data_IF_112802033086
#
_entry.id   IF_112802033086
#
_cell.length_a   1.000
_cell.length_b   1.000
_cell.length_c   1.000
_cell.angle_alpha   90.00
_cell.angle_beta   90.00
_cell.angle_gamma   90.00
#
_symmetry.space_group_name_H-M   'P 1'
#
loop_
_entity.id
_entity.type
_entity.pdbx_description
1 polymer ?
#
# COMPACT_ATOMS: atom_id res chain seq x y z
N UNK A 1 -54.15 2.78 -21.90
CA UNK A 1 -53.63 1.48 -22.41
C UNK A 1 -52.42 1.73 -23.70
N UNK A 2 -51.43 1.66 -23.11
CA UNK A 2 -50.70 1.54 -24.65
C UNK A 2 -49.66 0.53 -24.93
N UNK A 3 -49.25 0.28 -25.98
CA UNK A 3 -47.99 -0.56 -26.51
C UNK A 3 -47.33 -0.01 -26.97
N UNK A 4 -45.92 -0.60 -26.95
CA UNK A 4 -44.78 -0.50 -27.33
C UNK A 4 -44.14 -1.69 -28.00
N UNK A 5 -43.54 -1.72 -29.28
CA UNK A 5 -42.53 -2.73 -29.54
C UNK A 5 -40.96 -2.21 -29.34
N UNK A 6 -40.82 -3.18 -28.49
CA UNK A 6 -39.28 -3.00 -27.59
C UNK A 6 -38.50 -3.98 -28.00
N UNK A 7 -37.33 -3.62 -28.37
CA UNK A 7 -35.88 -4.20 -28.80
C UNK A 7 -34.83 -4.01 -27.76
N UNK A 8 -34.25 -4.80 -27.34
CA UNK A 8 -33.20 -4.69 -26.29
C UNK A 8 -31.70 -6.00 -27.32
N UNK A 9 -30.59 -4.42 -27.08
CA UNK A 9 -29.57 -4.97 -28.05
C UNK A 9 -28.51 -5.07 -26.60
N UNK A 10 -27.23 -5.97 -26.83
CA UNK A 10 -26.39 -6.08 -26.31
C UNK A 10 -25.00 -5.73 -27.04
N UNK A 11 -24.71 -4.44 -27.33
CA UNK A 11 -24.04 -4.07 -28.37
C UNK A 11 -24.37 -4.05 -29.80
N UNK A 12 -23.63 -4.71 -30.38
CA UNK A 12 -24.53 -5.22 -31.90
C UNK A 12 -25.77 -6.30 -32.06
N UNK A 13 -25.75 -7.25 -31.04
CA UNK A 13 -26.39 -8.72 -30.90
C UNK A 13 -27.95 -8.39 -30.21
N UNK A 14 -28.73 -8.26 -30.94
CA UNK A 14 -30.65 -8.62 -30.61
C UNK A 14 -30.99 -9.67 -29.57
N UNK A 15 -30.65 -9.05 -28.52
CA UNK A 15 -31.61 -10.14 -27.50
C UNK A 15 -32.83 -10.36 -26.96
N UNK A 16 -33.43 -9.20 -27.47
CA UNK A 16 -34.69 -9.57 -27.21
C UNK A 16 -35.39 -8.56 -28.79
N UNK A 17 -35.99 -9.17 -29.62
CA UNK A 17 -36.69 -9.19 -30.92
C UNK A 17 -37.49 -8.70 -30.66
N UNK A 18 -38.00 -7.41 -31.20
CA UNK A 18 -39.09 -6.30 -31.12
C UNK A 18 -40.48 -7.03 -30.22
N UNK A 19 -40.32 -7.25 -29.34
CA UNK A 19 -41.39 -7.70 -28.04
C UNK A 19 -42.19 -6.63 -28.12
N UNK A 20 -43.75 -6.85 -27.87
CA UNK A 20 -44.66 -6.04 -27.51
C UNK A 20 -44.94 -6.03 -26.07
N UNK A 21 -44.61 -4.85 -25.37
CA UNK A 21 -44.43 -4.75 -24.08
C UNK A 21 -46.09 -3.95 -23.70
N UNK A 22 -47.09 -4.21 -23.20
CA UNK A 22 -48.05 -3.38 -22.72
C UNK A 22 -47.80 -2.28 -21.64
N UNK A 23 -48.00 -1.31 -21.15
CA UNK A 23 -47.83 -0.49 -20.18
C UNK A 23 -49.40 0.34 -19.95
N UNK A 24 -49.47 0.25 -18.47
CA UNK A 24 -50.35 1.49 -18.01
C UNK A 24 -49.71 2.04 -17.55
N UNK A 25 -50.15 2.97 -17.36
CA UNK A 25 -50.10 4.64 -17.34
C UNK A 25 -49.97 5.22 -15.98
N UNK A 26 -50.98 3.85 -14.72
CA UNK A 26 -51.36 3.94 -13.58
C UNK A 26 -50.06 3.79 -12.33
N UNK A 27 -49.21 2.72 -12.91
CA UNK A 27 -49.09 2.18 -12.34
C UNK A 27 -47.22 2.30 -12.77
N UNK A 28 -46.70 2.61 -13.74
CA UNK A 28 -45.29 2.72 -14.39
C UNK A 28 -44.84 3.97 -14.27
N UNK A 29 -43.89 4.84 -14.31
CA UNK A 29 -43.96 6.43 -15.41
C UNK A 29 -42.01 6.17 -15.73
N UNK A 30 -41.79 4.73 -15.55
CA UNK A 30 -40.16 5.08 -16.13
C UNK A 30 -39.46 4.04 -16.98
N UNK A 31 -38.68 4.56 -17.98
CA UNK A 31 -38.45 3.66 -18.87
C UNK A 31 -37.48 2.55 -18.27
N UNK A 32 -37.09 2.71 -16.98
CA UNK A 32 -36.62 1.40 -16.12
C UNK A 32 -37.61 0.16 -16.10
N UNK A 33 -39.28 0.62 -16.23
CA UNK A 33 -39.82 -0.50 -16.18
C UNK A 33 -40.43 -1.15 -16.68
N UNK A 34 -40.48 -0.31 -18.42
CA UNK A 34 -40.30 -0.96 -19.42
C UNK A 34 -39.00 -1.87 -19.93
N UNK A 35 -38.06 -1.66 -19.88
CA UNK A 35 -36.89 -2.37 -19.45
C UNK A 35 -37.14 -3.93 -18.92
N UNK A 36 -37.80 -3.69 -17.50
CA UNK A 36 -37.42 -4.68 -16.94
C UNK A 36 -38.45 -6.21 -17.16
N UNK A 37 -39.92 -5.22 -17.69
CA UNK A 37 -40.43 -6.25 -18.66
C UNK A 37 -40.02 -6.73 -19.74
N UNK A 38 -39.73 -6.14 -20.63
CA UNK A 38 -38.70 -6.59 -21.46
C UNK A 38 -38.33 -7.67 -21.57
N UNK A 39 -36.93 -7.73 -20.35
CA UNK A 39 -35.99 -8.44 -20.40
C UNK A 39 -36.67 -9.60 -19.21
N UNK A 40 -37.48 -10.02 -18.82
CA UNK A 40 -38.12 -10.41 -16.95
C UNK A 40 -37.10 -10.39 -16.51
N UNK A 41 -36.90 -9.10 -16.09
CA UNK A 41 -35.41 -8.76 -14.73
C UNK A 41 -34.38 -9.42 -14.65
N UNK A 42 -33.99 -9.64 -16.23
CA UNK A 42 -32.56 -10.74 -16.36
C UNK A 42 -31.90 -9.79 -16.23
N UNK A 43 -31.19 -8.61 -16.31
CA UNK A 43 -30.51 -7.63 -16.12
C UNK A 43 -30.40 -6.42 -15.31
N UNK A 44 -30.71 -6.66 -14.25
CA UNK A 44 -30.93 -5.58 -12.85
C UNK A 44 -29.66 -5.07 -12.30
N UNK A 45 -28.66 -5.54 -12.87
CA UNK A 45 -27.31 -4.19 -12.62
C UNK A 45 -26.08 -4.41 -13.53
N UNK A 46 -26.51 -3.99 -14.95
CA UNK A 46 -26.12 -3.84 -15.66
C UNK A 46 -25.63 -2.20 -15.89
N UNK A 47 -24.92 -1.28 -15.67
CA UNK A 47 -24.00 -0.19 -16.21
C UNK A 47 -24.19 0.57 -17.49
N UNK A 48 -24.54 1.91 -17.67
CA UNK A 48 -24.28 1.92 -19.01
C UNK A 48 -25.79 1.66 -20.33
N UNK A 49 -27.11 1.21 -19.75
CA UNK A 49 -27.99 1.65 -20.82
C UNK A 49 -28.91 2.54 -21.51
N UNK A 50 -28.76 2.81 -22.88
CA UNK A 50 -28.91 3.77 -23.56
C UNK A 50 -30.56 3.27 -24.16
N UNK A 51 -31.44 4.67 -24.06
CA UNK A 51 -33.00 4.57 -24.81
C UNK A 51 -32.77 5.29 -26.24
N UNK A 52 -33.96 4.71 -27.31
CA UNK A 52 -33.77 5.11 -27.84
C UNK A 52 -35.22 4.81 -28.47
N UNK A 53 -35.95 5.78 -28.86
CA UNK A 53 -37.02 5.96 -29.55
C UNK A 53 -37.21 6.13 -30.96
N UNK A 54 -38.16 5.55 -31.73
CA UNK A 54 -38.62 5.80 -33.12
C UNK A 54 -40.20 5.62 -33.35
N UNK A 55 -40.68 6.51 -34.31
CA UNK A 55 -42.01 6.81 -34.31
C UNK A 55 -41.91 6.53 -36.41
N UNK A 56 -41.85 5.35 -36.70
CA UNK A 56 -41.54 4.92 -38.08
C UNK A 56 -42.58 5.94 -39.29
N UNK A 57 -41.87 6.34 -40.22
CA UNK A 57 -40.71 5.78 -40.86
C UNK A 57 -39.49 6.81 -40.26
N UNK A 58 -39.36 7.26 -38.98
CA UNK A 58 -38.51 8.44 -38.96
C UNK A 58 -37.43 7.52 -38.60
N UNK A 59 -35.94 8.34 -38.06
CA UNK A 59 -34.96 7.56 -37.46
C UNK A 59 -34.59 7.54 -35.87
N UNK A 60 -34.06 6.35 -35.69
CA UNK A 60 -34.08 6.34 -33.93
C UNK A 60 -33.04 7.78 -33.69
N UNK A 61 -34.33 8.46 -32.12
CA UNK A 61 -33.85 9.69 -31.47
C UNK A 61 -33.34 8.86 -30.36
N UNK A 62 -32.36 9.63 -29.80
CA UNK A 62 -31.31 9.17 -28.28
C UNK A 62 -31.97 9.90 -27.33
N UNK A 63 -32.83 9.64 -26.05
CA UNK A 63 -33.05 9.83 -24.79
C UNK A 63 -32.50 10.09 -23.86
N UNK A 64 -31.76 11.28 -23.59
CA UNK A 64 -30.81 11.91 -22.70
C UNK A 64 -30.64 11.47 -21.06
N UNK A 65 -32.12 11.29 -20.46
CA UNK A 65 -32.67 10.99 -19.42
C UNK A 65 -32.19 9.10 -19.09
N UNK A 66 -32.13 8.69 -20.26
CA UNK A 66 -32.00 7.05 -20.33
C UNK A 66 -33.07 6.43 -20.01
N UNK A 67 -32.68 5.15 -18.98
CA UNK A 67 -33.48 4.48 -18.12
C UNK A 67 -34.73 5.33 -16.83
N UNK A 68 -34.35 6.78 -16.82
CA UNK A 68 -35.01 7.33 -15.73
C UNK A 68 -35.72 8.15 -16.44
N UNK A 69 -36.05 8.56 -17.69
CA UNK A 69 -37.05 9.13 -18.24
C UNK A 69 -38.45 9.05 -18.07
N UNK A 70 -39.06 9.60 -18.53
CA UNK A 70 -40.64 9.77 -18.31
C UNK A 70 -41.34 8.89 -19.40
N UNK A 71 -41.70 7.45 -19.52
CA UNK A 71 -42.88 7.42 -20.39
C UNK A 71 -44.22 7.62 -20.87
N UNK A 72 -44.42 9.06 -20.25
CA UNK A 72 -45.25 9.93 -21.06
C UNK A 72 -45.34 10.23 -21.88
N UNK A 73 -43.70 10.82 -21.66
CA UNK A 73 -43.94 11.68 -23.26
C UNK A 73 -44.05 10.68 -24.57
N UNK A 74 -44.36 9.63 -24.67
CA UNK A 74 -44.09 8.65 -25.69
C UNK A 74 -45.41 8.71 -26.33
N UNK A 75 -46.30 8.60 -25.04
CA UNK A 75 -48.21 9.14 -25.86
C UNK A 75 -48.19 10.24 -26.41
N UNK A 76 -47.65 11.18 -25.96
CA UNK A 76 -47.88 12.96 -26.44
C UNK A 76 -47.10 13.32 -27.36
N UNK A 77 -45.90 12.06 -27.99
CA UNK A 77 -45.22 12.48 -29.11
C UNK A 77 -45.42 11.22 -29.79
N UNK A 78 -46.27 10.36 -29.75
CA UNK A 78 -46.60 8.91 -30.70
C UNK A 78 -45.88 8.36 -30.81
N UNK A 79 -44.96 8.26 -30.21
CA UNK A 79 -43.69 7.18 -30.51
C UNK A 79 -44.09 5.72 -30.20
N UNK A 80 -43.57 4.63 -31.02
CA UNK A 80 -44.35 3.39 -31.07
C UNK A 80 -43.44 2.44 -30.58
N UNK A 81 -41.78 2.81 -30.77
CA UNK A 81 -40.77 1.77 -30.57
C UNK A 81 -40.14 2.08 -29.74
N UNK A 82 -38.95 1.77 -28.42
CA UNK A 82 -38.58 1.72 -27.57
C UNK A 82 -36.80 0.81 -28.29
N UNK A 83 -36.04 1.48 -28.50
CA UNK A 83 -34.73 0.24 -28.30
C UNK A 83 -33.81 0.56 -27.47
N UNK A 84 -33.37 -0.69 -26.54
CA UNK A 84 -32.69 -0.57 -25.55
C UNK A 84 -31.44 -1.08 -25.94
N UNK A 85 -30.01 -0.30 -25.78
CA UNK A 85 -28.72 -0.71 -26.16
C UNK A 85 -28.62 -0.63 -24.80
N UNK A 86 -27.53 -2.43 -24.13
CA UNK A 86 -27.10 -2.59 -23.38
C UNK A 86 -25.32 -2.33 -23.45
N UNK A 87 -24.59 -1.49 -23.29
CA UNK A 87 -23.31 -1.26 -23.54
C UNK A 87 -22.61 -2.27 -22.49
N UNK A 88 -21.74 -3.29 -22.84
CA UNK A 88 -20.76 -3.98 -21.95
C UNK A 88 -20.28 -2.64 -20.91
N UNK A 89 -20.38 -2.87 -19.97
CA UNK A 89 -19.75 -2.11 -18.49
C UNK A 89 -18.32 -2.22 -19.50
N UNK A 90 -17.58 -1.55 -19.61
CA UNK A 90 -15.83 -2.19 -19.86
C UNK A 90 -15.71 -3.31 -18.35
N UNK A 91 -15.85 -4.36 -19.09
CA UNK A 91 -15.02 -5.34 -18.22
C UNK A 91 -13.75 -4.77 -18.16
N UNK A 92 -13.37 -4.16 -16.80
CA UNK A 92 -12.22 -4.11 -16.33
C UNK A 92 -11.81 -6.14 -16.92
N UNK A 93 -11.65 -5.89 -17.99
CA UNK A 93 -10.39 -7.01 -17.77
C UNK A 93 -9.02 -6.54 -16.89
N UNK A 94 -9.45 -7.52 -16.25
CA UNK A 94 -8.11 -7.59 -15.12
C UNK A 94 -7.12 -7.49 -16.39
N UNK A 95 -6.19 -6.73 -16.24
CA UNK A 95 -5.47 -6.85 -17.20
C UNK A 95 -4.18 -7.87 -16.60
N UNK A 96 -3.79 -8.70 -16.60
CA UNK A 96 -2.91 -9.22 -15.98
C UNK A 96 -1.76 -8.04 -16.06
N UNK A 97 -1.34 -7.33 -14.88
CA UNK A 97 -0.30 -6.43 -14.71
C UNK A 97 0.56 -6.95 -15.91
N UNK A 98 1.08 -6.51 -16.65
CA UNK A 98 2.13 -6.35 -18.06
C UNK A 98 3.05 -7.04 -17.09
N UNK A 99 3.96 -7.86 -17.32
CA UNK A 99 5.30 -8.69 -16.41
C UNK A 99 5.94 -7.38 -15.90
N UNK A 100 5.84 -6.12 -17.06
CA UNK A 100 6.38 -4.66 -17.04
C UNK A 100 6.15 -4.04 -16.05
N UNK A 101 4.44 -3.64 -15.83
CA UNK A 101 4.19 -2.97 -15.15
C UNK A 101 4.47 -3.61 -13.31
N UNK A 102 4.35 -5.29 -13.41
CA UNK A 102 4.27 -5.57 -11.96
C UNK A 102 6.06 -5.35 -11.79
N UNK A 103 7.04 -5.90 -12.77
CA UNK A 103 8.00 -5.93 -12.31
C UNK A 103 8.77 -4.24 -11.71
N UNK A 104 8.12 -3.63 -12.22
CA UNK A 104 8.36 -1.98 -12.40
C UNK A 104 7.09 -1.73 -10.43
N UNK A 105 6.53 -2.38 -10.40
CA UNK A 105 5.97 -1.97 -9.19
C UNK A 105 6.29 -2.47 -8.17
N UNK A 106 7.21 -3.86 -8.04
CA UNK A 106 7.57 -5.06 -7.01
C UNK A 106 9.13 -3.76 -7.25
N UNK A 107 9.61 -3.20 -7.99
CA UNK A 107 11.18 -2.60 -8.19
C UNK A 107 10.94 -1.58 -7.29
N UNK A 108 9.34 -0.68 -7.06
CA UNK A 108 9.06 0.74 -6.00
C UNK A 108 8.84 -0.17 -4.72
N UNK A 109 9.01 -1.21 -4.54
CA UNK A 109 8.34 -1.72 -3.03
C UNK A 109 9.73 -1.28 -2.07
N UNK A 110 8.97 -0.90 -1.04
CA UNK A 110 9.94 -0.31 0.59
C UNK A 110 10.15 -1.90 0.85
N UNK A 111 11.28 -2.45 0.93
CA UNK A 111 11.33 -3.78 1.83
C UNK A 111 12.51 -3.71 2.54
N UNK A 112 12.05 -4.22 3.91
CA UNK A 112 12.83 -4.32 4.98
C UNK A 112 13.64 -6.26 5.02
N UNK A 113 14.81 -5.91 5.39
CA UNK A 113 15.51 -7.04 5.63
C UNK A 113 14.32 -7.96 6.30
N UNK A 114 14.75 -9.29 5.96
CA UNK A 114 13.71 -11.09 6.87
C UNK A 114 14.50 -10.91 8.43
N UNK A 115 13.47 -10.90 9.25
CA UNK A 115 13.45 -10.67 10.65
C UNK A 115 14.20 -11.97 11.13
N UNK A 116 14.88 -12.32 11.75
CA UNK A 116 15.20 -13.48 12.22
C UNK A 116 14.42 -13.76 13.31
N UNK A 117 14.83 -15.62 13.52
CA UNK A 117 14.07 -16.23 14.44
C UNK A 117 14.90 -15.96 15.56
N UNK A 118 13.72 -15.76 16.60
CA UNK A 118 14.40 -15.04 17.76
C UNK A 118 14.97 -16.07 18.74
N UNK A 119 15.71 -16.83 18.45
CA UNK A 119 16.70 -17.79 19.57
C UNK A 119 17.30 -17.04 20.34
N UNK A 120 17.49 -15.89 20.20
CA UNK A 120 18.94 -15.01 21.26
C UNK A 120 18.33 -13.34 21.30
N UNK A 121 18.80 -13.34 22.88
CA UNK A 121 18.19 -11.64 22.78
C UNK A 121 19.06 -10.43 21.89
N UNK A 122 19.94 -11.23 21.40
CA UNK A 122 20.28 -10.34 20.43
C UNK A 122 19.83 -10.11 18.90
N UNK A 123 18.79 -11.04 18.54
CA UNK A 123 17.59 -12.00 16.97
C UNK A 123 16.46 -10.89 18.04
N UNK A 124 16.44 -10.97 19.00
CA UNK A 124 15.78 -9.89 19.62
C UNK A 124 15.30 -8.09 19.28
N UNK A 125 17.23 -7.67 19.31
CA UNK A 125 17.49 -6.31 19.30
C UNK A 125 17.35 -6.06 17.58
N UNK A 126 17.98 -7.19 16.95
CA UNK A 126 18.15 -7.07 15.12
C UNK A 126 16.47 -6.75 15.04
N UNK A 127 15.61 -7.85 15.43
CA UNK A 127 14.41 -7.99 15.05
C UNK A 127 13.30 -6.59 15.44
N UNK A 128 13.80 -6.00 16.47
CA UNK A 128 13.26 -4.61 17.20
C UNK A 128 13.70 -3.39 16.35
N UNK A 129 14.82 -3.38 15.62
CA UNK A 129 15.85 -2.38 15.01
C UNK A 129 14.41 -2.35 13.76
N UNK A 130 14.40 -3.21 13.01
CA UNK A 130 13.24 -3.61 11.70
C UNK A 130 11.85 -3.02 12.07
N UNK A 131 11.23 -3.69 12.92
CA UNK A 131 9.98 -2.94 13.47
C UNK A 131 10.43 -1.27 13.57
N UNK A 132 11.28 -0.90 14.19
CA UNK A 132 11.61 0.68 13.98
C UNK A 132 11.42 1.23 13.07
N UNK A 133 12.28 0.91 12.23
CA UNK A 133 12.25 1.04 10.37
C UNK A 133 11.18 1.39 9.82
N UNK A 134 10.10 -0.37 10.16
CA UNK A 134 9.22 -0.33 9.53
C UNK A 134 7.64 0.90 9.99
N UNK A 135 8.31 1.39 11.39
CA UNK A 135 7.50 2.07 12.11
C UNK A 135 7.33 3.66 11.35
N UNK A 136 8.77 3.95 11.01
CA UNK A 136 9.40 5.23 9.93
C UNK A 136 9.27 5.03 8.60
N UNK A 137 8.45 3.95 8.41
CA UNK A 137 7.84 3.71 6.70
C UNK A 137 9.39 3.96 6.07
N UNK A 138 10.66 3.42 6.35
CA UNK A 138 11.61 3.24 5.89
C UNK A 138 12.17 2.12 5.38
N UNK A 139 12.97 2.03 4.22
CA UNK A 139 13.39 0.44 3.64
C UNK A 139 14.15 0.50 2.41
N UNK A 140 14.39 -0.70 1.32
CA UNK A 140 14.96 -0.54 0.52
C UNK A 140 14.36 -0.98 -1.27
N UNK A 141 14.79 -0.77 -1.44
CA UNK A 141 14.35 -0.82 -2.56
C UNK A 141 14.98 -1.71 -3.87
N UNK A 142 14.45 -2.31 -4.85
CA UNK A 142 15.18 -3.27 -5.64
C UNK A 142 16.02 -4.79 -5.37
N UNK A 143 15.69 -5.18 -4.41
CA UNK A 143 16.22 -6.34 -3.97
C UNK A 143 17.64 -6.72 -3.04
N UNK A 144 17.79 -4.68 -3.09
CA UNK A 144 18.97 -4.78 -1.72
C UNK A 144 18.57 -5.03 -0.41
N UNK A 145 17.56 -5.31 0.11
CA UNK A 145 17.53 -5.26 1.72
C UNK A 145 17.67 -6.67 2.15
N UNK A 146 18.26 -7.41 1.48
CA UNK A 146 18.76 -9.23 1.94
C UNK A 146 20.54 -8.96 2.33
N UNK A 147 20.94 -7.78 0.73
CA UNK A 147 22.25 -7.54 1.06
C UNK A 147 22.97 -6.70 2.06
N UNK A 148 22.99 -5.64 0.99
CA UNK A 148 23.15 -3.96 2.39
C UNK A 148 22.05 -3.74 3.12
N UNK A 149 20.81 -3.89 2.91
CA UNK A 149 19.94 -3.74 4.15
C UNK A 149 20.30 -4.48 5.26
N UNK A 150 20.65 -6.12 5.15
CA UNK A 150 20.66 -6.86 6.14
C UNK A 150 22.16 -6.13 6.35
N UNK A 151 23.38 -5.99 5.76
CA UNK A 151 24.42 -5.59 6.83
C UNK A 151 24.69 -4.65 7.28
N UNK A 152 23.85 -3.26 6.85
CA UNK A 152 23.69 -2.16 7.87
C UNK A 152 22.90 -2.76 9.15
N UNK A 153 21.72 -3.11 8.76
CA UNK A 153 21.28 -3.54 10.20
C UNK A 153 22.10 -4.23 11.40
N UNK A 154 23.07 -5.32 10.94
CA UNK A 154 23.77 -6.14 11.33
C UNK A 154 25.12 -4.94 12.34
N UNK A 155 25.13 -4.09 11.18
CA UNK A 155 26.33 -3.26 12.04
C UNK A 155 26.00 -2.82 13.12
N UNK A 156 24.50 -2.33 12.98
CA UNK A 156 23.96 -1.33 13.92
C UNK A 156 23.64 -2.48 15.17
N UNK A 157 23.00 -3.43 15.10
CA UNK A 157 22.88 -4.26 15.82
C UNK A 157 24.23 -4.71 16.84
N UNK A 158 25.10 -4.63 16.31
CA UNK A 158 26.48 -4.95 16.54
C UNK A 158 26.77 -3.96 17.76
N UNK A 159 26.77 -2.57 16.91
CA UNK A 159 26.73 -1.58 17.75
C UNK A 159 26.10 -1.34 19.40
N UNK A 160 24.56 -1.22 18.78
CA UNK A 160 23.88 -1.05 20.05
C UNK A 160 23.86 -2.24 21.03
N UNK A 161 24.44 -3.38 20.66
CA UNK A 161 24.54 -4.94 21.58
C UNK A 161 25.76 -4.50 22.38
N UNK A 162 26.58 -4.29 21.56
CA UNK A 162 27.83 -3.49 22.54
C UNK A 162 28.15 -2.60 23.76
N UNK A 163 27.56 -1.56 22.89
CA UNK A 163 27.03 -0.36 23.95
C UNK A 163 26.26 -0.54 25.23
N UNK A 164 24.83 -1.21 24.17
CA UNK A 164 23.76 -1.59 25.59
C UNK A 164 24.27 -1.90 27.13
N UNK A 165 25.08 -2.35 27.49
CA UNK A 165 25.25 -2.91 29.15
C UNK A 165 25.81 -1.56 29.71
N UNK A 166 26.33 -0.38 28.89
CA UNK A 166 27.06 1.10 29.46
C UNK A 166 26.49 2.06 28.62
N UNK A 167 25.10 2.10 28.95
CA UNK A 167 24.16 3.39 28.09
C UNK A 167 24.45 4.14 29.37
N UNK A 168 24.37 4.25 30.48
CA UNK A 168 24.42 5.24 31.51
C UNK A 168 25.57 5.84 31.47
N UNK A 169 26.92 5.19 30.98
CA UNK A 169 27.78 5.87 31.29
C UNK A 169 28.61 7.05 29.65
N UNK A 170 27.36 6.66 29.14
CA UNK A 170 27.15 7.71 27.66
C UNK A 170 26.50 9.00 28.18
N UNK A 171 25.54 8.35 28.97
CA UNK A 171 24.14 9.71 29.80
C UNK A 171 25.14 10.58 30.62
N UNK A 172 26.52 9.44 31.59
CA UNK A 172 26.74 10.79 32.45
C UNK A 172 27.95 11.73 31.80
N UNK A 173 28.51 11.42 30.64
CA UNK A 173 29.04 11.69 29.66
C UNK A 173 28.35 12.87 28.95
N UNK A 174 26.78 13.04 29.20
CA UNK A 174 26.53 13.67 27.83
C UNK A 174 26.51 13.39 26.63
N UNK A 175 26.84 12.60 26.55
CA UNK A 175 26.67 11.48 24.85
C UNK A 175 25.33 10.92 24.57
N UNK A 176 25.11 11.15 22.86
CA UNK A 176 23.59 10.95 23.11
C UNK A 176 23.92 9.85 21.98
N UNK A 177 22.90 8.50 22.57
CA UNK A 177 22.57 7.34 21.43
C UNK A 177 22.14 7.73 20.25
N UNK A 178 21.29 9.19 20.27
CA UNK A 178 20.45 9.16 19.11
C UNK A 178 18.84 9.07 19.70
N UNK A 179 17.84 9.85 19.27
CA UNK A 179 16.54 10.24 19.86
C UNK A 179 15.52 9.03 19.54
N UNK A 180 15.61 8.75 18.06
CA UNK A 180 15.37 7.26 17.05
C UNK A 180 15.95 6.00 18.45
N UNK A 181 16.91 5.72 18.38
CA UNK A 181 17.19 4.80 19.18
C UNK A 181 16.66 4.50 20.23
N UNK A 182 15.77 5.81 21.34
CA UNK A 182 15.66 5.07 22.42
C UNK A 182 13.98 4.67 22.08
N UNK A 183 13.52 4.86 20.90
CA UNK A 183 12.42 4.22 20.73
C UNK A 183 12.17 2.65 21.05
N UNK A 184 13.12 1.66 20.92
CA UNK A 184 13.34 0.54 20.91
C UNK A 184 12.61 -0.13 21.99
N UNK A 185 12.03 -1.13 21.60
CA UNK A 185 10.95 -1.19 23.05
C UNK A 185 11.42 -1.75 24.27
N UNK A 186 12.72 -1.90 24.37
CA UNK A 186 13.43 -2.36 25.94
C UNK A 186 13.87 -0.98 26.46
N UNK A 187 14.67 0.06 25.43
CA UNK A 187 15.18 1.34 26.21
C UNK A 187 13.91 2.30 26.68
N UNK A 188 12.68 2.18 25.80
CA UNK A 188 11.37 2.75 26.39
C UNK A 188 11.13 2.24 27.80
N UNK A 189 11.71 1.02 27.86
CA UNK A 189 11.23 0.63 29.31
C UNK A 189 12.31 0.29 30.36
N UNK A 190 13.56 1.47 29.92
CA UNK A 190 14.43 1.49 30.73
C UNK A 190 15.58 0.34 31.00
N UNK A 191 15.12 -0.80 30.36
CA UNK A 191 15.44 -2.72 30.19
C UNK A 191 16.57 -2.40 29.41
N UNK A 192 17.65 -3.08 29.45
CA UNK A 192 19.34 -3.25 28.04
C UNK A 192 18.61 -5.03 27.71
N UNK A 193 18.97 -4.56 26.21
CA UNK A 193 18.45 -5.92 25.06
C UNK A 193 20.19 -7.03 25.66
N UNK A 194 20.95 -6.61 26.22
CA UNK A 194 22.35 -7.32 26.33
C UNK A 194 22.02 -7.91 28.03
N UNK A 195 20.65 -8.81 28.35
CA UNK A 195 21.20 -9.24 29.84
C UNK A 195 21.66 -9.89 30.50
N UNK A 196 22.84 -10.95 29.69
CA UNK A 196 23.76 -11.53 29.61
C UNK A 196 25.16 -10.82 30.35
N UNK A 197 25.28 -9.44 29.87
CA UNK A 197 26.13 -9.10 30.67
C UNK A 197 26.03 -8.96 32.19
N UNK A 198 24.81 -8.73 32.62
CA UNK A 198 24.38 -8.41 33.92
C UNK A 198 24.13 -10.07 34.64
N UNK A 199 24.05 -10.68 34.38
CA UNK A 199 23.78 -11.67 34.89
C UNK A 199 25.04 -12.69 34.59
N UNK A 200 25.36 -12.74 33.51
CA UNK A 200 26.41 -13.93 33.50
C UNK A 200 27.61 -13.72 34.68
N UNK A 201 28.00 -15.05 34.78
CA UNK A 201 29.22 -15.48 35.37
C UNK A 201 30.59 -14.98 34.60
N UNK A 202 30.55 -14.19 33.64
CA UNK A 202 32.19 -14.06 33.00
C UNK A 202 32.18 -12.84 33.04
N UNK A 203 33.31 -12.51 32.78
CA UNK A 203 34.30 -11.03 33.09
C UNK A 203 33.81 -10.19 32.45
N UNK A 204 33.04 -9.15 32.63
CA UNK A 204 32.49 -8.21 32.63
C UNK A 204 32.96 -7.26 31.53
N UNK A 205 32.96 -7.04 30.77
CA UNK A 205 34.18 -6.41 29.52
C UNK A 205 33.58 -4.93 29.94
N UNK A 206 35.02 -3.96 29.53
CA UNK A 206 34.70 -2.36 29.25
C UNK A 206 34.45 -1.99 27.98
N UNK A 207 34.14 -1.00 27.69
CA UNK A 207 34.32 -0.41 26.44
C UNK A 207 36.21 -0.08 26.10
N UNK A 208 36.15 -0.42 24.64
CA UNK A 208 37.69 -0.26 24.16
C UNK A 208 37.91 0.70 22.76
N UNK A 209 38.78 1.51 23.12
CA UNK A 209 39.02 2.32 21.65
C UNK A 209 38.71 1.80 20.32
N UNK A 210 39.81 0.95 20.07
CA UNK A 210 39.66 0.30 19.00
C UNK A 210 39.04 -0.29 18.90
N UNK A 211 37.56 -1.20 19.65
CA UNK A 211 36.21 -1.87 19.09
C UNK A 211 35.14 -0.61 18.89
N UNK A 212 35.11 0.69 19.60
CA UNK A 212 34.51 1.72 19.37
C UNK A 212 34.46 2.27 17.64
N UNK A 213 35.54 2.48 17.64
CA UNK A 213 36.55 2.86 16.28
C UNK A 213 36.27 2.23 15.41
N UNK A 214 35.99 1.07 15.28
CA UNK A 214 35.81 0.11 14.31
C UNK A 214 34.33 -0.05 14.12
N UNK A 215 33.33 -0.44 15.19
CA UNK A 215 31.48 -0.53 14.78
C UNK A 215 31.11 1.06 14.45
N UNK A 216 31.87 2.35 14.84
CA UNK A 216 31.41 3.74 14.22
C UNK A 216 31.89 3.81 12.86
N UNK A 217 33.37 3.07 12.01
CA UNK A 217 33.63 3.52 10.95
C UNK A 217 32.85 2.47 10.14
N UNK A 218 32.13 0.96 10.75
CA UNK A 218 31.50 -0.22 9.89
C UNK A 218 30.19 0.42 9.70
N UNK A 219 29.36 1.35 10.57
CA UNK A 219 28.39 1.77 10.36
C UNK A 219 28.11 2.65 9.21
N UNK A 220 29.43 3.75 9.69
CA UNK A 220 29.79 4.96 8.03
C UNK A 220 29.63 4.64 7.08
N UNK A 221 30.71 3.47 7.08
CA UNK A 221 30.66 2.70 5.47
C UNK A 221 29.53 2.24 4.65
N UNK A 222 28.50 1.90 5.78
CA UNK A 222 27.73 1.43 5.78
C UNK A 222 26.52 2.08 5.38
N UNK A 223 26.34 3.31 5.70
CA UNK A 223 25.36 4.50 5.11
C UNK A 223 26.02 5.82 4.34
N UNK A 224 27.04 5.31 3.80
CA UNK A 224 27.87 5.94 2.55
C UNK A 224 28.12 4.77 1.04
N UNK A 225 26.56 4.23 1.67
CA UNK A 225 26.46 3.48 -0.07
C UNK A 225 25.42 4.19 -0.31
N UNK A 226 24.83 3.94 -1.75
CA UNK A 226 24.10 4.58 -2.57
C UNK A 226 22.45 4.83 -2.08
N UNK A 227 22.33 3.53 -1.36
CA UNK A 227 20.79 3.81 -0.79
C UNK A 227 20.19 4.91 0.51
N UNK A 228 21.34 4.68 0.87
CA UNK A 228 21.17 6.10 2.15
C UNK A 228 21.24 7.04 1.37
N UNK A 229 21.16 7.95 0.04
CA UNK A 229 21.18 9.00 -0.40
C UNK A 229 19.74 9.25 -0.37
N UNK A 230 18.73 8.14 -0.14
CA UNK A 230 17.22 8.26 -0.59
C UNK A 230 16.71 9.28 0.85
N UNK A 231 15.87 10.00 0.63
CA UNK A 231 15.21 10.99 1.65
C UNK A 231 14.39 10.25 2.66
N UNK A 232 13.66 9.13 1.96
CA UNK A 232 13.28 8.62 3.09
C UNK A 232 14.33 8.08 4.47
N UNK A 233 15.42 7.96 4.46
CA UNK A 233 16.69 7.65 5.25
C UNK A 233 16.99 9.04 5.81
N UNK A 234 17.16 9.97 5.18
CA UNK A 234 17.45 11.48 5.71
C UNK A 234 17.61 11.24 7.68
N UNK A 235 16.60 11.62 7.62
CA UNK A 235 16.68 11.23 9.97
C UNK A 235 17.08 10.23 10.45
N UNK A 236 16.89 9.11 9.81
CA UNK A 236 17.46 7.78 10.30
C UNK A 236 19.59 7.55 10.42
N UNK A 237 19.55 8.69 9.14
CA UNK A 237 21.00 8.55 8.63
C UNK A 237 21.62 9.75 9.93
N UNK A 238 21.59 11.21 10.10
CA UNK A 238 21.54 11.85 10.60
C UNK A 238 21.68 11.41 12.50
N UNK A 239 20.65 10.33 13.25
CA UNK A 239 21.08 9.90 14.23
C UNK A 239 21.91 8.93 13.92
N UNK A 240 22.47 7.89 12.94
CA UNK A 240 23.30 7.35 12.42
C UNK A 240 24.53 7.72 13.37
N UNK A 241 24.90 8.75 12.32
CA UNK A 241 25.69 10.06 12.45
C UNK A 241 25.75 10.46 14.08
N UNK A 242 25.04 11.14 14.91
CA UNK A 242 24.92 11.44 15.98
C UNK A 242 25.37 10.17 16.94
N UNK A 243 25.18 8.96 16.93
CA UNK A 243 25.68 7.51 17.37
C UNK A 243 27.10 7.75 17.00
N UNK A 244 27.86 7.58 16.19
CA UNK A 244 28.78 6.98 15.71
C UNK A 244 29.81 8.19 16.15
N UNK A 245 29.63 9.39 16.35
CA UNK A 245 30.22 10.71 16.73
C UNK A 245 30.31 10.52 18.22
N UNK A 246 29.35 9.88 19.07
CA UNK A 246 29.29 9.83 20.31
C UNK A 246 30.40 8.39 20.65
N UNK A 247 30.41 7.31 19.81
CA UNK A 247 31.11 6.38 20.02
C UNK A 247 32.56 6.46 19.73
N UNK A 248 33.03 7.72 19.25
CA UNK A 248 34.15 8.18 18.95
C UNK A 248 34.54 9.39 20.10
N UNK A 249 33.62 10.20 20.43
CA UNK A 249 33.94 11.03 21.67
C UNK A 249 33.94 10.37 22.76
N UNK A 250 33.56 9.12 23.27
CA UNK A 250 33.78 8.05 24.34
C UNK A 250 34.72 7.31 24.23
N UNK A 251 35.36 7.05 22.89
CA UNK A 251 36.94 6.27 22.86
C UNK A 251 37.98 7.27 23.15
N UNK A 252 37.82 8.55 22.37
CA UNK A 252 39.30 9.73 22.92
C UNK A 252 39.02 9.70 24.29
N UNK A 253 38.14 9.50 25.36
CA UNK A 253 38.00 9.85 26.58
C UNK A 253 38.27 8.57 27.46
N UNK A 254 38.78 7.12 26.64
CA UNK A 254 39.43 6.13 27.32
C UNK A 254 40.54 5.97 26.71
N UNK A 255 41.48 6.74 26.43
CA UNK A 255 43.10 7.19 25.78
C UNK A 255 43.60 8.46 27.07
#
# INVERSE_FOLDING_TARGET
MGFFVVCVLKEAKTIVSDKIVKVLLTDCYQFHNVFNIATNNQFENLGGIQVFLKKPPEKWVYVEEGLQGDVSMLFELNFTHIKFILEATKTTVQERPNAIDLIMNISQRICLPEQKKEDTRKDLLYNNIIKLFRSKMVGWRNGIQNTFGKSFVECLTAALWYIDPHRTKFTERSLLLGELFNELDQYQKEQNYNLYYFTGKHAKYNLEHDKLEKLASSLELSVAQPWAANESWENIIEEVFIFTSSMRKYANNLE
#
